data_IF_458915671147
#
_entry.id   IF_458915671147
#
_cell.length_a   1.000
_cell.length_b   1.000
_cell.length_c   1.000
_cell.angle_alpha   90.00
_cell.angle_beta   90.00
_cell.angle_gamma   90.00
#
_symmetry.space_group_name_H-M   'P 1'
#
loop_
_entity.id
_entity.type
_entity.pdbx_description
1 polymer ?
#
# COMPACT_ATOMS: atom_id res chain seq x y z
N UNK A 1 23.09 -7.03 -18.21
CA UNK A 1 21.39 -7.23 -17.77
C UNK A 1 21.42 -6.83 -16.27
N UNK A 2 20.29 -5.64 -15.91
CA UNK A 2 20.51 -5.61 -15.09
C UNK A 2 20.97 -6.26 -13.61
N UNK A 3 21.55 -6.18 -12.54
CA UNK A 3 22.24 -7.01 -11.10
C UNK A 3 21.21 -6.62 -10.19
N UNK A 4 20.50 -5.35 -10.32
CA UNK A 4 19.64 -4.70 -9.21
C UNK A 4 18.61 -5.11 -8.95
N UNK A 5 17.73 -6.16 -9.87
CA UNK A 5 16.83 -6.77 -9.67
C UNK A 5 16.66 -7.63 -8.31
N UNK A 6 17.42 -8.43 -8.48
CA UNK A 6 17.79 -9.62 -7.55
C UNK A 6 17.00 -9.67 -6.10
N UNK A 7 17.63 -8.48 -5.42
CA UNK A 7 17.10 -8.70 -3.69
C UNK A 7 15.57 -8.51 -3.84
N UNK A 8 15.01 -7.39 -5.02
CA UNK A 8 13.30 -7.18 -4.89
C UNK A 8 12.77 -8.61 -5.71
N UNK A 9 13.27 -9.47 -6.46
CA UNK A 9 12.75 -10.37 -7.18
C UNK A 9 12.34 -11.57 -6.23
N UNK A 10 13.54 -12.11 -5.47
CA UNK A 10 14.00 -12.83 -4.61
C UNK A 10 12.75 -12.80 -3.46
N UNK A 11 12.43 -11.07 -2.83
CA UNK A 11 11.48 -11.24 -1.89
C UNK A 11 10.12 -10.69 -2.09
N UNK A 12 9.55 -10.81 -3.12
CA UNK A 12 8.08 -10.52 -3.61
C UNK A 12 7.22 -11.02 -2.99
N UNK A 13 6.34 -10.28 -2.19
CA UNK A 13 5.29 -10.48 -1.43
C UNK A 13 3.98 -11.72 -1.90
N UNK A 14 3.51 -12.95 -1.95
CA UNK A 14 2.61 -13.38 -2.63
C UNK A 14 1.32 -12.78 -2.52
N UNK A 15 0.64 -13.13 -3.73
CA UNK A 15 -0.60 -12.65 -3.66
C UNK A 15 -1.71 -12.42 -2.67
N UNK A 16 -1.71 -13.52 -1.80
CA UNK A 16 -2.22 -13.94 -0.81
C UNK A 16 -2.20 -13.23 0.46
N UNK A 17 -0.59 -12.69 0.37
CA UNK A 17 -0.54 -11.88 1.28
C UNK A 17 -1.06 -10.23 1.07
N UNK A 18 -0.61 -10.17 -0.09
CA UNK A 18 -1.46 -8.44 -0.63
C UNK A 18 -2.50 -8.67 -0.83
N UNK A 19 -3.74 -9.91 -0.40
CA UNK A 19 -4.82 -9.67 -0.81
C UNK A 19 -5.18 -9.91 1.15
N UNK A 20 -4.97 -10.78 1.64
CA UNK A 20 -4.94 -10.23 3.16
C UNK A 20 -4.16 -8.81 3.80
N UNK A 21 -3.15 -8.02 3.19
CA UNK A 21 -3.02 -6.93 3.56
C UNK A 21 -4.48 -5.73 3.04
N UNK A 22 -4.54 -6.23 1.97
CA UNK A 22 -5.95 -5.37 1.56
C UNK A 22 -7.37 -5.78 2.83
N UNK A 23 -7.82 -6.72 3.39
CA UNK A 23 -8.45 -7.18 4.24
C UNK A 23 -8.28 -6.11 5.30
N UNK A 24 -7.09 -6.33 5.70
CA UNK A 24 -6.90 -5.87 7.21
C UNK A 24 -7.04 -4.39 6.59
N UNK A 25 -6.13 -3.70 6.21
CA UNK A 25 -6.88 -2.22 5.36
C UNK A 25 -8.01 -2.38 5.51
N UNK A 26 -8.71 -3.07 4.83
CA UNK A 26 -10.18 -2.57 4.94
C UNK A 26 -11.41 -2.85 6.44
N UNK A 27 -10.82 -3.53 7.11
CA UNK A 27 -11.37 -3.61 8.48
C UNK A 27 -10.82 -2.57 9.06
N UNK A 28 -9.50 -2.11 9.20
CA UNK A 28 -9.12 -0.81 10.09
C UNK A 28 -9.57 0.43 9.50
N UNK A 29 -10.43 0.44 8.43
CA UNK A 29 -11.28 1.69 7.48
C UNK A 29 -12.27 1.31 8.36
N UNK A 30 -12.89 0.10 8.08
CA UNK A 30 -14.50 0.17 8.51
C UNK A 30 -14.73 0.91 10.03
N UNK A 31 -13.50 0.15 10.56
CA UNK A 31 -13.63 0.66 12.50
C UNK A 31 -13.44 2.11 12.50
N UNK A 32 -12.62 2.88 11.74
CA UNK A 32 -11.99 3.74 12.03
C UNK A 32 -13.58 5.03 11.72
N UNK A 33 -13.82 4.93 10.37
CA UNK A 33 -15.12 4.69 10.33
C UNK A 33 -16.67 4.92 11.15
N UNK A 34 -16.37 3.76 11.29
CA UNK A 34 -17.89 3.58 12.66
C UNK A 34 -17.05 4.42 14.06
N UNK A 35 -15.83 4.50 14.44
CA UNK A 35 -16.00 5.18 15.71
C UNK A 35 -15.27 6.50 15.27
N UNK A 36 -15.64 7.35 14.27
CA UNK A 36 -15.65 8.77 13.58
C UNK A 36 -17.21 9.06 13.90
N UNK A 37 -18.17 8.19 13.26
CA UNK A 37 -19.61 8.08 13.15
C UNK A 37 -20.33 8.03 14.87
N UNK A 38 -19.73 7.53 15.58
CA UNK A 38 -20.20 7.42 17.19
C UNK A 38 -19.46 8.56 17.84
N UNK A 39 -18.63 9.68 17.62
CA UNK A 39 -18.15 10.95 17.97
C UNK A 39 -18.99 11.94 17.40
N UNK A 40 -19.33 12.02 15.94
CA UNK A 40 -20.43 12.69 15.58
C UNK A 40 -21.64 12.20 16.00
N UNK A 41 -21.85 11.09 16.63
CA UNK A 41 -23.44 11.14 17.60
C UNK A 41 -23.05 11.66 18.63
N UNK A 42 -22.30 11.80 19.27
CA UNK A 42 -21.91 11.91 20.61
C UNK A 42 -21.77 13.71 21.08
N UNK A 43 -21.59 13.84 19.73
CA UNK A 43 -21.00 15.47 19.44
C UNK A 43 -22.30 16.63 18.86
N UNK A 44 -23.99 15.26 19.02
CA UNK A 44 -24.76 16.11 18.09
C UNK A 44 -24.38 16.43 16.61
N UNK A 45 -23.86 16.39 16.14
CA UNK A 45 -23.23 16.57 14.99
C UNK A 45 -23.38 15.66 13.60
N UNK A 46 -24.84 14.79 13.76
CA UNK A 46 -24.81 13.78 13.03
C UNK A 46 -25.30 14.20 11.27
N UNK A 47 -25.76 15.95 11.14
CA UNK A 47 -25.90 16.41 9.74
C UNK A 47 -24.80 15.89 9.11
N UNK A 48 -23.65 15.72 9.66
CA UNK A 48 -22.36 15.12 8.56
C UNK A 48 -22.46 13.93 7.89
N UNK A 49 -23.32 12.94 8.83
CA UNK A 49 -23.52 12.24 8.03
C UNK A 49 -24.21 11.59 7.01
N UNK A 50 -25.38 12.77 6.72
CA UNK A 50 -26.35 12.64 5.20
C UNK A 50 -25.64 12.60 4.44
N UNK A 51 -24.27 13.30 4.07
CA UNK A 51 -23.77 13.24 2.97
C UNK A 51 -23.80 12.00 2.35
N UNK A 52 -23.40 10.85 3.51
CA UNK A 52 -23.71 9.59 2.86
C UNK A 52 -24.68 8.57 2.56
N UNK A 53 -25.72 9.25 2.95
CA UNK A 53 -27.36 8.92 2.22
C UNK A 53 -27.37 9.38 1.21
N UNK A 54 -26.67 9.83 0.60
CA UNK A 54 -26.80 10.41 -0.87
C UNK A 54 -25.91 9.35 -1.74
N UNK A 55 -26.52 8.48 -2.63
CA UNK A 55 -25.25 7.94 -3.40
C UNK A 55 -24.09 8.04 -4.09
N UNK A 56 -24.62 9.43 -5.12
CA UNK A 56 -23.50 9.63 -5.54
C UNK A 56 -22.34 10.45 -4.95
N UNK A 57 -22.87 11.34 -3.80
CA UNK A 57 -21.79 12.12 -3.26
C UNK A 57 -20.87 11.61 -2.26
N UNK A 58 -22.22 10.40 -1.33
CA UNK A 58 -21.50 9.38 -0.33
C UNK A 58 -20.32 8.78 -1.34
N UNK A 59 -20.45 8.11 -2.15
CA UNK A 59 -19.27 7.13 -3.07
C UNK A 59 -18.06 8.23 -2.94
N UNK A 60 -18.05 9.21 -3.90
CA UNK A 60 -17.44 9.89 -3.96
C UNK A 60 -16.46 10.56 -2.86
N UNK A 61 -17.20 11.10 -1.57
CA UNK A 61 -16.66 11.22 -0.01
C UNK A 61 -15.81 9.84 0.32
N UNK A 62 -16.28 8.85 0.06
CA UNK A 62 -15.83 7.43 0.74
C UNK A 62 -14.69 7.07 0.04
N UNK A 63 -14.77 6.90 -1.50
CA UNK A 63 -13.17 7.46 -2.36
C UNK A 63 -12.11 8.18 -2.09
N UNK A 64 -12.22 9.26 -1.41
CA UNK A 64 -11.64 10.38 -1.17
C UNK A 64 -11.12 10.47 0.63
N UNK A 65 -11.87 9.82 1.05
CA UNK A 65 -11.84 8.97 2.33
C UNK A 65 -11.08 8.25 2.45
N UNK A 66 -11.04 6.93 1.60
CA UNK A 66 -9.80 5.61 1.79
C UNK A 66 -8.76 6.43 0.34
N UNK A 67 -8.14 7.11 -0.15
CA UNK A 67 -7.66 7.65 -0.78
C UNK A 67 -6.83 8.26 0.43
N UNK A 68 -7.29 9.33 0.93
CA UNK A 68 -6.57 9.97 2.13
C UNK A 68 -5.76 8.95 3.00
N UNK A 69 -6.92 8.21 3.74
CA UNK A 69 -6.10 7.24 4.72
C UNK A 69 -5.03 6.08 4.32
N UNK A 70 -5.32 5.51 2.57
CA UNK A 70 -4.07 5.23 2.17
C UNK A 70 -2.88 5.67 2.17
N UNK A 71 -3.05 7.05 1.64
CA UNK A 71 -1.78 7.71 1.33
C UNK A 71 -1.24 8.16 2.64
N UNK A 72 -1.91 8.75 3.69
CA UNK A 72 -1.74 9.05 5.05
C UNK A 72 -0.67 7.87 5.61
N UNK A 73 -1.07 6.67 5.68
CA UNK A 73 -0.51 5.35 5.99
C UNK A 73 0.58 5.00 5.51
N UNK A 74 0.48 4.95 3.97
CA UNK A 74 1.88 4.76 3.29
C UNK A 74 3.11 5.76 3.68
N UNK A 75 2.72 7.00 3.56
CA UNK A 75 3.79 8.13 3.46
C UNK A 75 4.22 8.14 4.85
N UNK A 76 3.65 7.79 6.23
CA UNK A 76 3.65 8.05 7.67
C UNK A 76 4.40 6.88 7.76
N UNK A 77 4.22 5.87 7.57
CA UNK A 77 4.61 4.69 7.45
C UNK A 77 6.19 3.83 6.54
N UNK A 78 6.26 5.19 5.64
CA UNK A 78 7.04 5.00 4.32
C UNK A 78 6.95 3.01 4.05
N UNK A 79 5.94 3.07 2.95
CA UNK A 79 5.54 2.20 2.15
C UNK A 79 5.09 0.98 2.71
N UNK A 80 4.30 1.34 3.82
CA UNK A 80 3.68 0.34 5.06
C UNK A 80 2.31 0.68 5.10
N UNK A 81 1.06 -0.13 5.49
CA UNK A 81 -0.09 0.00 5.44
C UNK A 81 -0.28 -0.74 7.11
N UNK A 82 -1.35 -0.01 7.76
CA UNK A 82 -1.40 -1.39 9.00
C UNK A 82 -1.69 -2.77 8.43
N UNK A 83 -2.24 -3.28 7.74
CA UNK A 83 -2.48 -4.61 7.49
C UNK A 83 -0.82 -4.98 6.91
N UNK A 84 0.23 -3.77 6.21
CA UNK A 84 1.94 -4.37 5.77
C UNK A 84 2.56 -4.55 7.07
N UNK A 85 1.99 -3.55 7.80
CA UNK A 85 2.80 -3.96 9.54
C UNK A 85 2.62 -4.68 10.09
N UNK A 86 1.25 -5.54 10.06
CA UNK A 86 1.07 -6.62 10.34
C UNK A 86 1.34 -7.92 9.62
N UNK A 87 1.32 -7.69 8.19
CA UNK A 87 2.31 -8.91 7.82
C UNK A 87 3.33 -9.27 7.10
N UNK A 88 4.08 -7.87 8.02
CA UNK A 88 5.50 -7.99 7.65
C UNK A 88 6.16 -7.60 6.15
N UNK A 89 5.12 -6.86 5.80
CA UNK A 89 5.75 -6.62 3.94
C UNK A 89 5.50 -5.19 4.28
N UNK A 90 6.25 -4.68 2.99
CA UNK A 90 6.54 -3.34 2.58
C UNK A 90 6.87 -3.10 1.10
N UNK A 91 6.24 -1.43 0.38
CA UNK A 91 6.80 -1.35 -1.14
C UNK A 91 7.46 -0.29 -1.08
N UNK A 92 8.11 -1.37 -1.69
CA UNK A 92 9.43 -0.83 -2.45
C UNK A 92 9.55 -0.33 -4.27
N UNK A 93 10.46 0.18 -4.32
CA UNK A 93 10.07 0.82 -5.66
C UNK A 93 11.28 -0.60 -6.42
N UNK A 94 10.90 -0.60 -7.88
CA UNK A 94 11.33 -1.69 -8.94
C UNK A 94 12.60 -1.47 -8.79
N UNK A 95 14.02 -0.63 -8.66
CA UNK A 95 14.77 -0.80 -7.99
C UNK A 95 15.31 -0.93 -6.77
N UNK A 96 14.81 -1.35 -5.49
CA UNK A 96 14.56 -1.67 -4.40
C UNK A 96 15.02 -0.18 -3.36
N UNK A 97 14.88 1.02 -3.71
CA UNK A 97 14.73 2.33 -3.30
C UNK A 97 13.50 2.33 -2.47
N UNK A 98 13.70 3.20 -1.12
CA UNK A 98 12.34 3.90 -1.08
C UNK A 98 11.58 4.56 -1.67
N UNK A 99 10.05 4.46 -1.63
CA UNK A 99 9.13 5.48 -2.78
C UNK A 99 9.18 7.19 -2.13
N UNK A 100 9.23 7.63 -3.23
CA UNK A 100 8.92 9.22 -2.83
C UNK A 100 7.28 9.27 -2.37
N UNK A 101 7.59 11.06 -2.02
CA UNK A 101 5.74 11.19 -1.60
C UNK A 101 4.92 10.67 -3.14
N UNK A 102 5.42 11.39 -3.96
CA UNK A 102 4.72 11.16 -5.43
C UNK A 102 4.59 9.81 -5.78
N UNK A 103 5.35 8.67 -5.65
CA UNK A 103 4.90 7.60 -5.99
C UNK A 103 4.05 7.06 -4.82
N UNK A 104 3.68 7.40 -3.43
CA UNK A 104 2.58 7.10 -2.85
C UNK A 104 1.35 7.75 -3.15
N UNK A 105 1.41 8.70 -3.82
CA UNK A 105 0.67 10.05 -4.27
C UNK A 105 -0.40 9.32 -5.13
N UNK A 106 0.73 8.38 -6.61
CA UNK A 106 0.49 7.49 -7.74
C UNK A 106 -0.81 6.64 -7.54
N UNK A 107 0.28 5.93 -6.64
CA UNK A 107 -0.53 4.28 -5.84
C UNK A 107 -1.41 4.49 -5.56
N UNK A 108 -2.42 5.33 -4.45
CA UNK A 108 -3.08 5.91 -3.28
C UNK A 108 -4.47 5.97 -4.85
N UNK A 109 -3.88 7.11 -5.82
CA UNK A 109 -5.02 7.04 -6.54
C UNK A 109 -5.01 6.00 -7.67
N UNK A 110 -4.01 5.40 -8.07
CA UNK A 110 -4.28 4.23 -8.55
C UNK A 110 -5.39 3.24 -8.07
N UNK A 111 -5.50 2.95 -6.90
CA UNK A 111 -6.22 2.52 -6.39
C UNK A 111 -7.82 2.33 -6.23
N UNK A 112 -8.21 4.13 -6.36
CA UNK A 112 -9.31 4.57 -6.49
C UNK A 112 -9.96 4.81 -8.35
N UNK A 113 -9.06 3.80 -8.83
CA UNK A 113 -9.60 3.62 -10.46
C UNK A 113 -10.56 2.52 -10.07
N UNK A 114 -11.94 3.06 -10.88
CA UNK A 114 -13.00 1.36 -11.33
C UNK A 114 -12.35 0.40 -11.81
N UNK A 115 -12.64 -0.72 -11.17
CA UNK A 115 -12.33 -1.82 -11.35
C UNK A 115 -10.88 -2.48 -11.00
N UNK A 116 -10.14 -1.96 -10.28
CA UNK A 116 -8.68 -1.87 -9.41
C UNK A 116 -8.52 -3.57 -9.19
N UNK A 117 -9.85 -3.80 -8.40
CA UNK A 117 -9.99 -5.13 -7.72
C UNK A 117 -9.49 -6.77 -8.89
N UNK A 118 -9.97 -5.75 -10.07
CA UNK A 118 -9.88 -6.47 -11.32
C UNK A 118 -8.34 -6.61 -11.25
N UNK A 119 -7.55 -6.12 -11.45
CA UNK A 119 -6.03 -6.26 -12.09
C UNK A 119 -5.34 -6.92 -11.21
N UNK A 120 -5.74 -7.25 -9.66
CA UNK A 120 -4.85 -8.65 -9.36
C UNK A 120 -5.32 -10.12 -10.09
N UNK A 121 -6.20 -10.39 -11.22
CA UNK A 121 -6.28 -11.28 -12.01
C UNK A 121 -5.24 -11.37 -13.27
N UNK A 122 -4.37 -10.34 -13.36
CA UNK A 122 -2.95 -10.07 -13.67
C UNK A 122 -1.44 -10.52 -12.98
N UNK A 123 -0.70 -9.87 -14.05
CA UNK A 123 0.83 -10.20 -13.17
C UNK A 123 1.05 -9.59 -11.99
N UNK A 124 0.66 -8.05 -12.03
CA UNK A 124 0.56 -6.79 -11.13
C UNK A 124 -0.55 -6.21 -11.14
N UNK A 125 -0.69 -5.99 -9.98
CA UNK A 125 -1.65 -4.49 -9.71
C UNK A 125 -1.63 -3.70 -10.70
N UNK A 126 -2.71 -2.71 -10.71
CA UNK A 126 -2.14 -1.39 -11.55
C UNK A 126 -1.81 -0.43 -10.55
N UNK A 127 -2.01 -0.06 -9.33
CA UNK A 127 -1.61 0.45 -8.54
C UNK A 127 0.43 0.56 -8.09
N UNK A 128 0.53 -0.85 -8.64
CA UNK A 128 1.66 -1.61 -8.56
C UNK A 128 2.80 -1.28 -9.53
N UNK A 129 1.88 -1.27 -10.83
CA UNK A 129 2.63 -1.08 -11.97
C UNK A 129 2.80 0.69 -12.63
N UNK A 130 1.30 1.06 -12.20
CA UNK A 130 2.04 2.97 -12.32
C UNK A 130 2.80 3.28 -11.74
N UNK A 131 2.60 3.04 -10.55
CA UNK A 131 3.57 3.66 -9.42
C UNK A 131 5.18 2.96 -9.65
N UNK A 132 5.38 2.34 -10.55
CA UNK A 132 6.79 1.51 -10.53
C UNK A 132 7.37 0.96 -9.33
N UNK A 133 6.50 0.16 -8.51
CA UNK A 133 6.36 -0.23 -7.03
C UNK A 133 6.25 -1.35 -7.09
N UNK A 134 6.95 -1.89 -5.68
CA UNK A 134 6.29 -3.97 -5.86
C UNK A 134 6.14 -4.13 -4.29
N UNK A 135 5.82 -4.82 -3.68
CA UNK A 135 5.38 -5.36 -2.20
C UNK A 135 6.36 -6.74 -1.99
N UNK A 136 6.99 -6.30 -1.37
CA UNK A 136 8.00 -7.70 -0.36
C UNK A 136 8.12 -7.64 0.75
N UNK A 137 8.25 -8.97 1.01
CA UNK A 137 8.37 -9.44 2.44
C UNK A 137 9.86 -8.68 2.76
N UNK A 138 9.37 -7.66 4.10
CA UNK A 138 10.54 -6.97 4.49
C UNK A 138 11.72 -7.74 5.25
N UNK A 139 11.59 -9.31 5.82
CA UNK A 139 12.77 -8.84 6.45
C UNK A 139 13.47 -9.99 4.75
N UNK A 140 12.64 -10.58 4.00
CA UNK A 140 13.72 -11.24 3.02
C UNK A 140 14.52 -10.42 2.19
N UNK A 141 13.75 -9.37 1.98
CA UNK A 141 14.50 -8.30 0.72
C UNK A 141 15.63 -7.84 1.92
N UNK A 142 15.73 -6.89 3.00
CA UNK A 142 16.68 -6.93 4.03
C UNK A 142 17.93 -8.02 3.98
N UNK A 143 17.48 -9.14 4.24
CA UNK A 143 18.72 -10.27 4.18
C UNK A 143 18.81 -10.77 2.56
N UNK A 144 17.90 -10.46 1.72
CA UNK A 144 18.71 -10.57 0.09
C UNK A 144 19.79 -9.17 0.06
N UNK A 145 19.49 -8.22 0.00
CA UNK A 145 20.02 -7.08 0.08
C UNK A 145 21.17 -7.06 0.33
N UNK A 146 21.29 -7.70 2.15
CA UNK A 146 23.00 -7.81 2.53
C UNK A 146 23.62 -8.79 1.87
N UNK A 147 23.08 -9.92 1.59
CA UNK A 147 23.83 -11.11 0.40
C UNK A 147 24.95 -10.41 -0.36
N UNK A 148 23.37 -9.67 -0.83
CA UNK A 148 24.05 -9.07 -2.62
C UNK A 148 24.88 -8.17 -2.61
N UNK A 149 24.49 -7.40 -1.38
CA UNK A 149 25.84 -6.05 -1.12
C UNK A 149 27.53 -6.71 -0.41
N UNK A 150 27.44 -7.80 0.07
CA UNK A 150 28.55 -8.49 0.37
C UNK A 150 29.10 -9.01 -0.42
N UNK A 151 28.70 -10.14 -1.87
CA UNK A 151 28.69 -10.50 -2.94
C UNK A 151 29.92 -9.38 -3.93
N UNK A 152 28.83 -8.03 -4.15
CA UNK A 152 29.70 -7.04 -4.43
C UNK A 152 31.24 -6.67 -4.33
N UNK A 153 30.76 -6.46 -2.67
CA UNK A 153 32.26 -6.35 -2.19
C UNK A 153 33.32 -7.45 -2.49
N UNK A 154 33.24 -8.38 -2.41
CA UNK A 154 34.06 -9.36 -2.94
C UNK A 154 34.76 -9.34 -4.39
N UNK A 155 33.86 -9.47 -5.33
CA UNK A 155 34.06 -9.15 -6.48
C UNK A 155 34.77 -7.88 -6.65
N UNK A 156 34.72 -6.95 -6.06
CA UNK A 156 35.10 -5.52 -6.41
C UNK A 156 37.18 -5.55 -5.84
N UNK A 157 36.86 -6.55 -5.13
CA UNK A 157 38.09 -6.57 -4.28
C UNK A 157 39.62 -7.73 -4.77
N UNK A 158 38.87 -8.30 -5.89
CA UNK A 158 39.86 -9.11 -6.80
C UNK A 158 39.94 -8.68 -8.29
#
# INVERSE_FOLDING_TARGET
MNSFRDPVDHSLASKGLRFANFIIDYIFLLVLMFMFGVVLAILNMTSLLEVFDKPFIGNIVGIFIYFVFMLVQEAAFKGRSLGKLITGTQVVMEDGSEPTMNEYFVRSISRCVPFEAFSFFGTTGWHDSWSNTRVVIKKEFEENQLKFNSIEQIGSNS
#
